data_IF_727626364851
#
_entry.id   IF_727626364851
#
_cell.length_a   1.000
_cell.length_b   1.000
_cell.length_c   1.000
_cell.angle_alpha   90.00
_cell.angle_beta   90.00
_cell.angle_gamma   90.00
#
_symmetry.space_group_name_H-M   'P 1'
#
loop_
_entity.id
_entity.type
_entity.pdbx_description
1 polymer ?
#
# COMPACT_ATOMS: atom_id res chain seq x y z
N UNK A 1 19.06 -1.54 -18.34
CA UNK A 1 18.18 -1.81 -17.24
C UNK A 1 17.28 -3.13 -18.29
N UNK A 2 17.15 -4.37 -17.25
CA UNK A 2 16.57 -5.24 -18.41
C UNK A 2 15.11 -4.92 -17.93
N UNK A 3 13.78 -4.59 -18.38
CA UNK A 3 12.58 -4.62 -18.06
C UNK A 3 11.93 -5.58 -17.46
N UNK A 4 12.03 -5.45 -16.34
CA UNK A 4 11.54 -6.83 -15.42
C UNK A 4 10.00 -6.56 -15.34
N UNK A 5 9.82 -7.41 -16.38
CA UNK A 5 8.03 -7.53 -16.51
C UNK A 5 7.07 -8.50 -15.49
N UNK A 6 8.38 -9.17 -14.45
CA UNK A 6 8.08 -9.72 -13.58
C UNK A 6 6.98 -8.69 -12.01
N UNK A 7 7.58 -7.70 -12.40
CA UNK A 7 6.94 -6.66 -11.39
C UNK A 7 5.59 -6.29 -11.92
N UNK A 8 4.85 -6.58 -13.00
CA UNK A 8 3.59 -6.41 -13.45
C UNK A 8 2.55 -7.50 -13.02
N UNK A 9 3.38 -8.36 -12.58
CA UNK A 9 2.46 -9.67 -11.80
C UNK A 9 2.53 -10.03 -10.43
N UNK A 10 4.04 -9.04 -9.68
CA UNK A 10 4.08 -9.42 -8.40
C UNK A 10 3.05 -8.61 -7.41
N UNK A 11 3.28 -9.50 -6.48
CA UNK A 11 1.84 -9.15 -5.26
C UNK A 11 2.69 -7.86 -4.61
N UNK A 12 2.29 -6.64 -4.39
CA UNK A 12 2.95 -5.99 -3.58
C UNK A 12 2.35 -5.89 -1.85
N UNK A 13 0.85 -5.92 -1.86
CA UNK A 13 0.39 -6.29 -0.67
C UNK A 13 -0.67 -7.59 -0.57
N UNK A 14 -0.66 -8.06 0.86
CA UNK A 14 -1.16 -9.11 1.17
C UNK A 14 -2.42 -8.78 0.54
N UNK A 15 -3.56 -9.41 -0.05
CA UNK A 15 -4.68 -8.58 -0.38
C UNK A 15 -5.86 -9.69 -0.96
N UNK A 16 -7.42 -9.41 -0.37
CA UNK A 16 -8.15 -10.47 -0.19
C UNK A 16 -9.15 -9.90 -1.53
N UNK A 17 -8.88 -11.36 -2.65
CA UNK A 17 -9.62 -11.21 -3.97
C UNK A 17 -8.88 -10.53 -4.98
N UNK A 18 -7.14 -11.26 -4.21
CA UNK A 18 -5.80 -10.75 -5.35
C UNK A 18 -6.25 -11.56 -6.97
N UNK A 19 -6.46 -10.65 -7.61
CA UNK A 19 -6.36 -11.16 -9.48
C UNK A 19 -5.02 -11.66 -10.07
N UNK A 20 -4.19 -11.95 -9.21
CA UNK A 20 -2.62 -12.63 -9.72
C UNK A 20 -2.81 -13.86 -10.39
N UNK A 21 -3.62 -14.84 -10.15
CA UNK A 21 -4.12 -15.97 -10.43
C UNK A 21 -5.22 -15.82 -11.57
N UNK A 22 -5.57 -14.38 -12.39
CA UNK A 22 -6.63 -14.52 -13.21
C UNK A 22 -6.11 -13.34 -14.65
N UNK A 23 -4.66 -13.15 -13.88
CA UNK A 23 -4.05 -11.99 -14.96
C UNK A 23 -4.27 -12.37 -16.68
N UNK A 24 -4.06 -13.56 -16.94
CA UNK A 24 -3.98 -14.69 -17.93
C UNK A 24 -4.92 -14.53 -18.71
N UNK A 25 -6.24 -14.85 -17.86
CA UNK A 25 -7.70 -14.67 -18.33
C UNK A 25 -8.54 -13.37 -18.92
N UNK A 26 -7.59 -12.08 -17.47
CA UNK A 26 -7.92 -11.17 -18.23
C UNK A 26 -7.05 -10.68 -19.54
N UNK A 27 -5.73 -10.80 -19.61
CA UNK A 27 -5.08 -10.81 -20.68
C UNK A 27 -5.59 -11.38 -22.16
N UNK A 28 -6.45 -12.48 -21.85
CA UNK A 28 -7.43 -13.14 -23.38
C UNK A 28 -8.78 -12.38 -23.50
N UNK A 29 -9.19 -11.74 -22.44
CA UNK A 29 -9.99 -10.68 -22.46
C UNK A 29 -9.78 -9.68 -23.75
N UNK A 30 -8.27 -8.68 -22.87
CA UNK A 30 -7.81 -7.53 -23.42
C UNK A 30 -7.98 -7.47 -25.12
N UNK A 31 -7.02 -8.79 -25.38
CA UNK A 31 -6.66 -9.25 -26.84
C UNK A 31 -7.85 -9.36 -27.89
N UNK A 32 -9.30 -10.16 -27.23
CA UNK A 32 -11.00 -9.56 -27.89
C UNK A 32 -10.29 -8.66 -27.70
N UNK A 33 -11.09 -7.37 -27.33
CA UNK A 33 -11.24 -6.33 -27.44
C UNK A 33 -10.30 -5.63 -28.14
N UNK A 34 -8.86 -5.60 -28.46
CA UNK A 34 -7.84 -5.45 -29.45
C UNK A 34 -8.12 -5.88 -30.71
N UNK A 35 -8.32 -7.17 -30.66
CA UNK A 35 -8.90 -7.38 -32.34
C UNK A 35 -9.97 -6.89 -32.51
N UNK A 36 -11.11 -6.74 -31.88
CA UNK A 36 -12.67 -5.95 -32.44
C UNK A 36 -12.29 -4.84 -32.87
N UNK A 37 -11.12 -4.04 -32.10
CA UNK A 37 -11.12 -2.44 -32.30
C UNK A 37 -9.98 -1.99 -33.81
N UNK A 38 -9.43 -3.25 -33.51
CA UNK A 38 -7.95 -3.27 -34.63
C UNK A 38 -6.80 -2.57 -33.80
N UNK A 39 -7.22 -2.08 -32.81
CA UNK A 39 -6.20 -1.41 -31.71
C UNK A 39 -4.56 -2.37 -31.18
N UNK A 40 -3.40 -1.54 -30.81
CA UNK A 40 -2.55 -2.68 -30.27
C UNK A 40 -2.52 -2.19 -29.00
N UNK A 41 -2.99 -0.66 -28.56
CA UNK A 41 -2.84 0.07 -27.31
C UNK A 41 -4.39 0.60 -26.90
N UNK A 42 -4.99 0.28 -26.00
CA UNK A 42 -6.06 0.60 -25.59
C UNK A 42 -6.59 1.74 -24.43
N UNK A 43 -7.57 2.75 -24.44
CA UNK A 43 -7.77 3.28 -23.16
C UNK A 43 -8.38 2.42 -22.50
N UNK A 44 -7.66 2.49 -21.15
CA UNK A 44 -8.30 1.39 -19.83
C UNK A 44 -8.71 2.03 -18.84
N UNK A 45 -9.99 1.86 -17.91
CA UNK A 45 -10.36 2.41 -16.95
C UNK A 45 -10.53 0.83 -16.01
N UNK A 46 -9.58 1.45 -14.68
CA UNK A 46 -9.87 0.29 -13.66
C UNK A 46 -10.36 1.27 -12.49
N UNK A 47 -11.99 0.53 -12.17
CA UNK A 47 -12.95 1.60 -11.01
C UNK A 47 -12.73 1.06 -10.08
N UNK A 48 -11.87 -0.38 -9.52
CA UNK A 48 -11.56 -0.17 -8.24
C UNK A 48 -10.75 -1.08 -8.06
N UNK A 49 -9.74 -0.44 -8.10
CA UNK A 49 -8.13 -1.06 -8.80
C UNK A 49 -7.88 -1.80 -7.22
N UNK A 50 -7.74 -1.10 -5.90
CA UNK A 50 -7.48 -2.67 -4.98
C UNK A 50 -6.11 -2.65 -4.57
N UNK A 51 -5.48 -3.81 -5.47
CA UNK A 51 -3.67 -3.74 -4.85
C UNK A 51 -2.95 -3.12 -6.34
N UNK A 52 -3.52 -2.76 -7.19
CA UNK A 52 -3.29 -2.63 -8.10
C UNK A 52 -2.60 -3.43 -9.46
N UNK A 53 -3.22 -4.60 -9.35
CA UNK A 53 -2.20 -5.93 -9.74
C UNK A 53 -2.71 -5.78 -11.16
N UNK A 54 -3.84 -5.89 -11.32
CA UNK A 54 -4.52 -5.62 -12.74
C UNK A 54 -4.94 -4.28 -13.54
N UNK A 55 -4.48 -3.10 -12.67
CA UNK A 55 -4.34 -1.70 -13.59
C UNK A 55 -2.81 -2.07 -13.63
N UNK A 56 -1.24 -2.58 -12.72
CA UNK A 56 -0.28 -2.59 -13.57
C UNK A 56 0.14 -3.65 -14.60
N UNK A 57 -1.06 -4.85 -14.79
CA UNK A 57 -1.00 -5.76 -15.53
C UNK A 57 -1.56 -4.68 -17.08
N UNK A 58 -2.48 -4.15 -16.84
CA UNK A 58 -2.76 -3.50 -17.77
C UNK A 58 -2.62 -2.22 -18.54
N UNK A 59 -1.51 -2.15 -17.40
CA UNK A 59 -0.55 -0.79 -18.42
C UNK A 59 0.19 -1.43 -19.84
N UNK A 60 0.75 -3.01 -19.76
CA UNK A 60 1.35 -3.14 -20.96
C UNK A 60 0.93 -2.63 -22.31
N UNK A 61 -0.41 -3.21 -22.45
CA UNK A 61 -1.62 -2.98 -22.86
C UNK A 61 -2.45 -1.36 -23.52
N UNK A 62 -1.85 -0.59 -22.40
CA UNK A 62 -2.76 1.05 -22.73
C UNK A 62 -2.11 1.61 -23.08
N UNK A 63 -2.40 2.91 -23.93
CA UNK A 63 -1.91 4.09 -24.34
C UNK A 63 -2.22 4.96 -23.01
N UNK A 64 -3.25 4.63 -22.58
CA UNK A 64 -3.79 5.63 -21.57
C UNK A 64 -4.65 4.72 -19.98
N UNK A 65 -4.48 4.51 -19.26
CA UNK A 65 -5.07 4.09 -18.30
C UNK A 65 -5.59 4.86 -17.16
N UNK A 66 -7.17 4.76 -16.49
CA UNK A 66 -7.41 5.60 -15.24
C UNK A 66 -7.46 4.54 -14.64
N UNK A 67 -7.76 5.10 -13.33
CA UNK A 67 -7.68 4.34 -12.38
C UNK A 67 -8.17 4.78 -11.02
N UNK A 68 -8.84 3.75 -10.26
CA UNK A 68 -9.54 4.69 -8.81
C UNK A 68 -9.45 3.90 -7.91
N UNK A 69 -9.76 4.09 -6.81
CA UNK A 69 -10.67 3.69 -5.25
C UNK A 69 -10.44 4.08 -4.37
N UNK A 70 -11.31 3.68 -3.79
CA UNK A 70 -11.74 4.34 -2.54
C UNK A 70 -10.75 4.98 -1.48
N UNK A 71 -9.65 3.51 -0.99
CA UNK A 71 -8.98 3.48 -0.14
C UNK A 71 -7.49 4.01 -0.74
N UNK A 72 -7.26 5.26 -0.01
CA UNK A 72 -5.99 6.09 -0.01
C UNK A 72 -4.50 5.29 -0.46
N UNK A 73 -4.20 3.48 0.35
CA UNK A 73 -3.08 3.00 0.16
C UNK A 73 -3.21 2.58 -1.56
N UNK A 74 -4.40 2.46 -2.07
CA UNK A 74 -4.06 1.99 -3.49
C UNK A 74 -4.06 3.04 -4.90
N UNK A 75 -4.31 4.13 -4.24
CA UNK A 75 -4.03 5.25 -4.58
C UNK A 75 -2.79 5.70 -4.71
N UNK A 76 -2.08 5.52 -3.75
CA UNK A 76 -0.88 6.13 -2.98
C UNK A 76 0.03 4.70 -4.14
N UNK A 77 -0.21 3.30 -4.17
CA UNK A 77 0.40 2.21 -4.93
C UNK A 77 0.29 2.21 -6.41
N UNK A 78 -0.89 3.00 -6.73
CA UNK A 78 -1.34 3.03 -8.35
C UNK A 78 -0.36 4.11 -8.84
N UNK A 79 -0.51 5.43 -7.63
CA UNK A 79 0.44 6.22 -8.36
C UNK A 79 1.76 6.34 -8.90
N UNK A 80 2.29 5.47 -7.49
CA UNK A 80 3.76 4.92 -7.64
C UNK A 80 4.07 4.09 -9.35
N UNK A 81 3.78 2.97 -8.83
CA UNK A 81 3.88 2.06 -9.65
C UNK A 81 3.06 2.62 -11.29
N UNK A 82 1.94 3.20 -11.24
CA UNK A 82 1.61 3.40 -12.82
C UNK A 82 2.72 4.77 -13.55
N UNK A 83 3.37 5.66 -12.62
CA UNK A 83 4.07 6.19 -13.40
C UNK A 83 5.18 5.59 -14.39
N UNK A 84 5.67 6.89 -15.06
CA UNK A 84 6.64 6.90 -16.22
C UNK A 84 7.87 7.80 -15.71
N UNK A 85 8.69 7.29 -14.94
CA UNK A 85 9.74 9.06 -14.66
C UNK A 85 10.94 8.74 -15.66
N UNK A 86 11.05 10.17 -15.81
CA UNK A 86 12.21 10.52 -16.68
C UNK A 86 13.64 9.99 -16.49
N UNK A 87 14.35 10.08 -17.06
CA UNK A 87 15.60 9.62 -16.55
C UNK A 87 16.48 10.37 -15.62
N UNK A 88 16.01 11.83 -15.85
CA UNK A 88 16.47 13.09 -14.93
C UNK A 88 15.42 12.65 -13.24
N UNK A 89 14.08 12.53 -13.63
CA UNK A 89 13.54 12.04 -12.14
C UNK A 89 13.93 11.23 -11.58
N UNK A 90 14.37 9.99 -12.30
CA UNK A 90 14.93 8.55 -11.92
C UNK A 90 16.27 8.67 -11.11
N UNK A 91 17.25 9.29 -11.66
CA UNK A 91 18.28 10.07 -10.91
C UNK A 91 17.71 10.90 -9.44
N UNK A 92 17.27 11.98 -9.56
CA UNK A 92 16.19 12.39 -8.29
C UNK A 92 16.04 11.43 -7.02
N UNK A 93 15.09 10.64 -8.05
CA UNK A 93 14.47 9.66 -6.88
C UNK A 93 15.94 8.69 -6.19
N UNK A 94 16.69 8.23 -7.09
CA UNK A 94 17.65 7.49 -6.52
C UNK A 94 18.67 8.28 -5.29
N UNK A 95 18.88 9.39 -5.43
CA UNK A 95 19.60 10.43 -4.80
C UNK A 95 18.74 10.61 -3.30
N UNK A 96 17.44 10.89 -3.45
CA UNK A 96 16.64 11.18 -2.45
C UNK A 96 16.28 9.91 -1.76
N UNK A 97 16.09 8.80 -2.21
CA UNK A 97 16.46 7.65 -1.74
C UNK A 97 17.32 7.05 -0.43
N UNK A 98 19.05 7.26 -1.41
CA UNK A 98 20.23 7.22 -0.99
C UNK A 98 20.02 7.79 1.27
N UNK A 99 19.68 9.55 0.71
CA UNK A 99 19.69 10.31 1.75
C UNK A 99 18.90 9.94 2.54
N UNK A 100 17.69 10.03 2.08
CA UNK A 100 16.21 9.49 2.67
C UNK A 100 16.65 8.47 3.83
N UNK A 101 17.08 7.16 3.38
CA UNK A 101 17.93 5.81 4.18
C UNK A 101 18.44 6.08 5.19
N UNK A 102 19.75 6.49 4.50
CA UNK A 102 20.82 7.26 5.92
C UNK A 102 20.13 7.83 6.55
N UNK A 103 19.22 8.51 6.55
CA UNK A 103 18.59 9.08 7.31
C UNK A 103 17.81 8.45 8.40
N UNK A 104 17.19 7.53 7.91
CA UNK A 104 16.14 6.44 9.02
C UNK A 104 17.34 5.48 9.48
N UNK A 105 18.33 5.58 8.84
CA UNK A 105 19.25 4.10 9.86
C UNK A 105 19.82 4.94 10.77
N UNK A 106 20.30 6.27 11.12
CA UNK A 106 21.00 7.14 12.24
C UNK A 106 19.93 7.37 12.66
N UNK A 107 18.82 7.63 12.84
CA UNK A 107 17.25 7.48 13.66
C UNK A 107 17.15 5.98 14.28
N UNK A 108 17.17 5.41 13.30
CA UNK A 108 17.13 3.82 14.34
C UNK A 108 18.14 3.33 14.98
N UNK A 109 19.50 3.76 14.63
CA UNK A 109 20.55 3.39 15.78
C UNK A 109 20.36 4.43 16.96
N UNK A 110 19.90 5.75 17.02
CA UNK A 110 19.25 6.51 17.93
C UNK A 110 18.45 6.09 19.21
N UNK A 111 17.52 5.52 18.38
CA UNK A 111 16.39 4.58 18.94
C UNK A 111 16.80 3.64 19.77
N UNK A 112 17.87 2.48 19.10
CA UNK A 112 17.78 1.56 19.64
C UNK A 112 19.14 1.45 20.89
N UNK A 113 19.66 2.51 20.74
CA UNK A 113 20.37 2.92 21.85
C UNK A 113 19.75 4.00 23.38
N UNK A 114 18.86 4.52 22.94
CA UNK A 114 17.63 5.09 24.00
C UNK A 114 17.15 3.77 24.56
N UNK A 115 17.02 2.52 23.92
CA UNK A 115 16.13 1.46 24.50
C UNK A 115 17.11 1.23 25.49
N UNK A 116 18.47 0.69 24.78
CA UNK A 116 19.34 0.04 25.89
C UNK A 116 19.90 0.73 27.02
N UNK A 117 19.37 2.16 26.95
CA UNK A 117 19.61 3.20 28.24
C UNK A 117 18.50 2.97 28.69
N UNK A 118 17.38 3.08 28.56
CA UNK A 118 16.11 3.06 29.44
C UNK A 118 15.17 4.51 29.34
N UNK A 119 15.96 5.43 28.34
CA UNK A 119 15.11 6.45 28.01
C UNK A 119 14.37 6.49 26.64
N UNK A 120 13.81 5.80 26.58
CA UNK A 120 13.15 5.81 25.01
C UNK A 120 12.19 6.29 25.27
N UNK A 121 11.64 6.82 24.00
CA UNK A 121 10.21 7.20 23.90
C UNK A 121 10.03 6.75 22.24
N UNK A 122 8.28 6.83 22.10
CA UNK A 122 7.89 6.24 20.95
C UNK A 122 8.43 7.47 19.87
N UNK A 123 8.54 7.19 18.65
CA UNK A 123 8.91 7.93 18.14
C UNK A 123 7.32 8.68 17.35
N UNK A 124 6.43 7.92 17.25
CA UNK A 124 5.22 7.92 16.10
C UNK A 124 4.06 7.17 16.98
N UNK A 125 3.06 7.02 16.26
CA UNK A 125 1.80 6.52 16.86
C UNK A 125 1.61 5.05 16.46
N UNK A 126 2.40 4.79 15.55
CA UNK A 126 2.33 3.50 15.88
C UNK A 126 3.05 2.57 15.96
N UNK A 127 4.68 3.01 16.50
CA UNK A 127 5.04 2.26 17.64
C UNK A 127 3.69 2.41 19.10
N UNK A 128 3.42 3.94 19.36
CA UNK A 128 2.83 3.91 20.37
C UNK A 128 1.52 2.56 20.85
N UNK A 129 0.83 2.78 19.65
CA UNK A 129 -0.89 1.93 19.49
C UNK A 129 -0.98 0.88 19.39
N UNK A 130 0.01 0.50 18.16
CA UNK A 130 0.25 -0.87 17.17
C UNK A 130 0.72 -1.79 17.53
N UNK A 131 1.98 -1.73 18.65
CA UNK A 131 3.19 -2.36 18.70
C UNK A 131 3.19 -2.37 20.19
N UNK A 132 3.69 -3.88 20.98
CA UNK A 132 3.63 -3.60 22.38
C UNK A 132 5.24 -2.78 22.30
N UNK A 133 5.49 -2.57 24.04
CA UNK A 133 6.94 -1.67 24.85
C UNK A 133 7.66 -2.71 24.09
N UNK A 134 7.45 -4.00 24.77
CA UNK A 134 8.44 -4.99 25.23
C UNK A 134 7.95 -6.33 24.39
N UNK A 135 8.46 -6.89 22.94
CA UNK A 135 8.52 -7.60 22.78
C UNK A 135 8.41 -9.13 23.45
N UNK A 136 9.29 -9.31 24.59
CA UNK A 136 8.95 -10.61 25.51
C UNK A 136 8.35 -10.37 26.56
N UNK A 137 7.77 -9.03 26.80
CA UNK A 137 6.68 -9.09 28.02
C UNK A 137 5.48 -8.22 27.42
N UNK A 138 4.78 -8.85 26.58
CA UNK A 138 3.59 -8.64 26.12
C UNK A 138 2.50 -8.36 26.56
N UNK A 139 1.90 -7.10 27.13
CA UNK A 139 1.01 -6.77 28.13
C UNK A 139 -0.59 -7.20 27.55
N UNK A 140 -1.62 -7.38 28.35
CA UNK A 140 -3.13 -8.09 27.56
C UNK A 140 -3.60 -6.68 26.91
N UNK A 141 -3.67 -5.18 27.10
CA UNK A 141 -3.76 -4.14 27.03
C UNK A 141 -3.32 -3.58 25.32
N UNK A 142 -1.70 -4.34 24.96
CA UNK A 142 -1.07 -4.06 23.70
C UNK A 142 -1.72 -4.76 22.83
N UNK A 143 -1.74 -3.76 21.48
CA UNK A 143 -1.26 -4.30 20.63
C UNK A 143 -0.44 -4.53 19.61
N UNK A 144 -0.57 -5.84 18.92
CA UNK A 144 0.50 -6.54 18.10
C UNK A 144 1.07 -6.80 16.67
N UNK A 145 0.56 -5.56 16.14
CA UNK A 145 0.37 -5.31 14.77
C UNK A 145 1.78 -6.10 14.09
N UNK A 146 2.76 -4.99 14.93
CA UNK A 146 4.40 -5.35 14.47
C UNK A 146 5.54 -4.95 15.48
N UNK A 147 6.66 -5.73 15.02
CA UNK A 147 7.61 -5.21 16.07
C UNK A 147 7.71 -4.77 17.14
N UNK A 148 8.46 -3.78 18.09
CA UNK A 148 8.50 -2.74 18.41
C UNK A 148 10.06 -1.98 17.20
N UNK A 149 10.77 -2.70 16.48
CA UNK A 149 11.22 -2.33 15.84
C UNK A 149 10.62 -1.89 14.49
N UNK A 150 10.02 -2.51 13.80
CA UNK A 150 8.98 -2.14 12.67
C UNK A 150 8.51 -1.49 12.79
N UNK A 151 7.75 -1.10 14.17
CA UNK A 151 6.82 0.43 14.40
C UNK A 151 7.98 1.36 14.39
N UNK A 152 8.71 1.28 14.82
CA UNK A 152 9.43 2.34 15.18
C UNK A 152 10.19 2.77 13.65
N UNK A 153 10.22 1.83 12.60
CA UNK A 153 11.07 2.23 11.55
C UNK A 153 9.64 2.88 10.83
N UNK A 154 8.39 1.88 10.64
CA UNK A 154 7.38 2.81 10.18
C UNK A 154 7.22 4.45 10.67
N UNK A 155 7.26 4.76 12.10
CA UNK A 155 7.04 6.46 12.30
C UNK A 155 7.99 7.06 11.60
N UNK A 156 9.53 6.52 11.81
CA UNK A 156 10.52 7.62 11.68
C UNK A 156 10.75 7.23 10.09
N UNK A 157 10.20 6.25 9.11
CA UNK A 157 10.34 6.41 7.98
C UNK A 157 9.09 7.51 7.73
N UNK A 158 8.20 7.30 7.83
CA UNK A 158 7.10 8.36 7.35
C UNK A 158 6.65 9.57 7.83
N UNK A 159 7.39 10.04 8.93
CA UNK A 159 8.36 11.33 9.47
C UNK A 159 8.43 12.01 8.26
N UNK A 160 9.98 11.46 7.68
CA UNK A 160 11.12 11.70 7.49
C UNK A 160 11.00 11.79 5.84
N UNK A 161 9.73 10.80 5.12
CA UNK A 161 8.88 11.22 4.29
C UNK A 161 8.15 12.22 3.95
N UNK A 162 7.26 12.44 4.72
CA UNK A 162 6.33 13.75 4.92
C UNK A 162 7.12 15.13 4.85
N UNK A 163 9.02 15.47 5.58
CA UNK A 163 9.41 16.75 5.56
C UNK A 163 10.71 16.32 4.79
N UNK A 164 11.09 15.37 4.16
CA UNK A 164 12.32 15.70 2.99
C UNK A 164 12.08 14.88 1.69
N UNK A 165 11.14 14.76 1.36
CA UNK A 165 10.71 14.01 0.42
C UNK A 165 9.59 15.52 -0.44
N UNK A 166 9.78 16.15 -1.68
CA UNK A 166 8.95 16.54 -2.20
C UNK A 166 7.54 15.97 -2.41
N UNK A 167 6.41 16.47 -2.91
CA UNK A 167 5.01 15.99 -2.75
C UNK A 167 5.10 15.27 -4.52
N UNK A 168 5.50 15.75 -5.21
CA UNK A 168 5.21 14.93 -6.59
C UNK A 168 5.94 13.55 -6.60
N UNK A 169 6.86 13.14 -5.36
CA UNK A 169 7.86 11.79 -5.06
C UNK A 169 7.60 10.96 -4.04
N UNK A 170 6.54 11.47 -3.31
CA UNK A 170 6.09 10.87 -2.38
C UNK A 170 5.72 9.26 -2.21
N UNK A 171 4.63 9.33 -3.17
CA UNK A 171 4.19 8.09 -3.63
C UNK A 171 5.31 6.98 -4.07
N UNK A 172 6.21 7.35 -4.58
CA UNK A 172 7.37 6.37 -4.52
C UNK A 172 8.19 6.24 -3.33
N UNK A 173 7.82 6.76 -2.54
CA UNK A 173 8.52 6.21 -0.78
C UNK A 173 7.61 5.72 -0.17
N UNK A 174 6.21 6.16 -0.63
CA UNK A 174 5.34 5.86 0.45
C UNK A 174 4.74 4.43 -0.13
N UNK A 175 4.86 3.86 -1.51
CA UNK A 175 4.28 2.79 -1.73
C UNK A 175 4.90 1.60 -1.57
N UNK A 176 6.19 1.54 -1.44
CA UNK A 176 6.97 0.33 -1.19
C UNK A 176 7.11 0.15 0.06
N UNK A 177 7.32 1.45 1.17
CA UNK A 177 7.05 0.95 2.58
C UNK A 177 5.62 0.50 2.57
N UNK A 178 4.43 0.47 2.43
CA UNK A 178 3.06 0.02 2.17
C UNK A 178 3.60 -1.13 2.16
N UNK A 179 4.08 -1.53 1.23
CA UNK A 179 4.73 -3.16 0.62
C UNK A 179 5.30 -3.80 2.30
N UNK A 180 6.31 -3.56 2.55
CA UNK A 180 6.75 -3.76 3.63
C UNK A 180 5.76 -3.83 4.90
N UNK A 181 5.64 -3.21 5.04
CA UNK A 181 4.31 -2.86 5.91
C UNK A 181 3.42 -3.98 6.44
N UNK A 182 2.44 -4.46 4.57
CA UNK A 182 1.94 -5.51 4.99
C UNK A 182 2.28 -6.51 4.82
N UNK A 183 3.64 -6.99 4.25
CA UNK A 183 4.36 -8.39 4.36
C UNK A 183 4.92 -8.52 5.83
N UNK A 184 5.48 -7.74 6.83
CA UNK A 184 5.62 -7.75 7.99
C UNK A 184 4.57 -7.95 9.21
N UNK A 185 3.38 -7.46 8.85
CA UNK A 185 2.43 -7.73 9.79
C UNK A 185 1.58 -8.94 10.22
N UNK A 186 2.07 -8.65 11.60
CA UNK A 186 1.28 -9.90 12.39
C UNK A 186 0.04 -10.22 12.39
N UNK A 187 -0.37 -10.52 11.12
CA UNK A 187 -1.98 -11.15 10.72
C UNK A 187 -1.65 -11.96 10.08
N UNK A 188 -2.99 -12.66 9.78
CA UNK A 188 -3.44 -14.07 9.03
C UNK A 188 -3.60 -13.02 7.42
N UNK A 189 -3.61 -12.25 6.90
CA UNK A 189 -3.49 -11.20 5.64
C UNK A 189 -4.17 -9.85 5.62
N UNK A 190 -5.04 -9.84 6.81
CA UNK A 190 -5.88 -8.61 7.01
C UNK A 190 -5.81 -7.77 8.68
N UNK A 191 -6.07 -6.55 8.68
CA UNK A 191 -5.63 -5.70 9.80
C UNK A 191 -6.62 -5.65 10.69
N UNK A 192 -7.83 -6.54 10.74
CA UNK A 192 -8.69 -6.78 11.63
C UNK A 192 -8.32 -7.15 12.82
N UNK A 193 -7.40 -7.97 13.11
CA UNK A 193 -6.82 -8.52 14.16
C UNK A 193 -5.17 -8.64 14.13
N UNK A 194 -5.05 -9.42 15.30
CA UNK A 194 -3.06 -10.03 15.51
C UNK A 194 -3.49 -11.04 16.07
N UNK A 195 -2.31 -12.04 15.69
CA UNK A 195 -2.49 -12.91 16.25
C UNK A 195 -1.96 -13.14 17.94
N UNK A 196 -3.10 -13.90 18.89
CA UNK A 196 -2.73 -13.75 20.18
C UNK A 196 -2.67 -15.18 20.46
N UNK A 197 -2.62 -16.05 21.74
CA UNK A 197 -2.56 -16.38 22.36
C UNK A 197 -3.33 -17.39 22.50
N UNK A 198 -3.90 -18.25 22.41
CA UNK A 198 -5.41 -19.05 22.30
C UNK A 198 -5.92 -18.68 23.98
N UNK A 199 -5.12 -19.52 25.10
CA UNK A 199 -5.24 -19.41 26.04
C UNK A 199 -5.12 -18.40 26.56
N UNK A 200 -4.25 -17.18 26.50
CA UNK A 200 -4.26 -16.14 27.97
C UNK A 200 -5.06 -14.94 26.56
N UNK A 201 -5.57 -15.12 25.34
CA UNK A 201 -5.87 -14.08 24.57
C UNK A 201 -4.73 -12.70 24.70
N UNK A 202 -3.65 -12.76 25.14
CA UNK A 202 -2.49 -12.06 25.04
C UNK A 202 -1.94 -11.69 23.41
N UNK A 203 -1.53 -10.85 22.96
CA UNK A 203 -0.86 -10.79 22.06
C UNK A 203 0.36 -11.54 22.02
N UNK A 204 0.72 -12.34 20.67
CA UNK A 204 2.18 -12.86 20.31
C UNK A 204 2.04 -12.82 18.84
N UNK A 205 3.99 -12.68 18.59
CA UNK A 205 4.03 -12.93 17.06
C UNK A 205 4.33 -14.14 16.65
N UNK A 206 3.34 -14.50 15.48
CA UNK A 206 3.40 -15.56 14.83
C UNK A 206 2.13 -16.21 14.78
N UNK A 207 1.59 -17.18 14.14
CA UNK A 207 0.31 -17.78 14.91
C UNK A 207 0.49 -19.06 15.48
N UNK A 208 -0.75 -20.24 15.58
CA UNK A 208 -0.23 -21.45 16.41
C UNK A 208 0.46 -22.16 15.55
N UNK A 209 1.79 -22.45 16.21
CA UNK A 209 3.07 -23.20 15.37
C UNK A 209 4.12 -22.04 15.32
N UNK A 210 3.81 -21.34 15.34
CA UNK A 210 5.14 -20.24 15.11
C UNK A 210 5.32 -19.94 13.59
N UNK A 211 3.92 -20.16 12.96
CA UNK A 211 3.70 -19.73 11.23
C UNK A 211 3.70 -18.80 11.47
N UNK A 212 4.48 -17.34 10.06
CA UNK A 212 5.06 -16.93 9.67
C UNK A 212 5.65 -15.65 10.15
N UNK A 213 6.41 -16.59 11.53
CA UNK A 213 6.98 -16.42 12.40
C UNK A 213 7.98 -15.47 11.76
N UNK A 214 9.05 -15.76 11.10
CA UNK A 214 10.28 -15.12 10.14
C UNK A 214 10.01 -13.84 9.57
N UNK A 215 8.90 -14.42 8.48
CA UNK A 215 7.96 -12.95 8.06
C UNK A 215 8.02 -11.76 8.53
N UNK A 216 7.05 -12.40 10.30
CA UNK A 216 6.70 -11.26 11.10
C UNK A 216 7.97 -10.37 11.62
N UNK A 217 8.64 -11.49 11.94
CA UNK A 217 10.16 -11.07 12.52
C UNK A 217 11.20 -10.16 12.42
N UNK A 218 10.85 -10.41 10.34
CA UNK A 218 12.13 -9.58 9.77
C UNK A 218 12.22 -7.96 9.98
N UNK A 219 13.12 -7.38 9.60
CA UNK A 219 12.96 -6.05 9.84
C UNK A 219 12.43 -5.31 8.59
N UNK A 220 11.25 -4.48 8.77
CA UNK A 220 10.96 -4.01 7.89
C UNK A 220 12.61 -2.63 7.50
N UNK A 221 12.53 -2.54 5.86
CA UNK A 221 13.10 -1.77 5.25
C UNK A 221 12.95 -1.07 3.76
N UNK A 222 13.23 0.04 3.94
CA UNK A 222 12.32 0.65 2.81
C UNK A 222 13.19 0.54 1.44
N UNK A 223 12.59 -0.39 0.05
CA UNK A 223 12.82 -0.56 -0.84
C UNK A 223 12.75 0.52 -1.42
N UNK A 224 13.97 0.42 -2.66
CA UNK A 224 13.47 1.23 -4.24
C UNK A 224 12.45 1.18 -5.05
N UNK A 225 11.43 1.59 -5.32
CA UNK A 225 10.47 1.04 -6.25
C UNK A 225 11.02 0.80 -7.83
N UNK A 226 10.13 -0.31 -8.21
CA UNK A 226 10.72 -0.90 -9.29
C UNK A 226 9.62 0.01 -10.74
N UNK A 227 9.84 0.44 -11.78
CA UNK A 227 9.44 1.07 -12.38
C UNK A 227 9.32 -0.06 -14.49
N UNK A 228 7.64 0.34 -14.37
CA UNK A 228 7.64 -0.33 -15.90
C UNK A 228 7.41 0.54 -16.68
N UNK A 229 8.57 1.19 -17.49
CA UNK A 229 8.48 2.08 -18.43
C UNK A 229 8.01 2.11 -20.02
N UNK A 230 7.02 2.59 -20.53
CA UNK A 230 6.14 2.77 -21.28
C UNK A 230 6.03 3.80 -21.77
N UNK A 231 4.74 4.32 -22.93
CA UNK A 231 4.36 5.36 -23.35
C UNK A 231 2.92 5.81 -22.59
N UNK A 232 2.64 4.80 -21.67
CA UNK A 232 1.32 4.98 -21.01
C UNK A 232 1.23 6.29 -20.34
N UNK A 233 -0.79 6.66 -20.63
CA UNK A 233 -0.57 7.72 -19.69
C UNK A 233 -1.46 7.49 -18.34
N UNK A 234 -1.27 7.53 -17.27
CA UNK A 234 -1.97 7.06 -16.00
C UNK A 234 -2.66 8.65 -15.42
N UNK A 235 -3.91 8.30 -15.02
CA UNK A 235 -4.89 8.68 -14.06
C UNK A 235 -5.26 8.10 -12.87
N UNK A 236 -4.95 8.61 -11.93
CA UNK A 236 -4.95 7.52 -10.20
C UNK A 236 -6.38 9.38 -9.82
N UNK A 237 -7.30 8.61 -9.55
CA UNK A 237 -8.49 8.67 -8.46
C UNK A 237 -8.41 8.16 -7.30
N UNK A 238 -9.05 8.91 -6.62
CA UNK A 238 -9.94 8.72 -4.51
C UNK A 238 -10.91 9.08 -4.25
N UNK A 239 -11.92 8.53 -5.54
CA UNK A 239 -13.24 9.20 -5.23
C UNK A 239 -14.25 7.52 -4.47
N UNK A 240 -15.57 7.86 -4.66
CA UNK A 240 -16.59 7.08 -4.75
C UNK A 240 -16.66 6.54 -6.42
N UNK A 241 -16.52 5.64 -6.64
CA UNK A 241 -17.15 4.77 -8.03
C UNK A 241 -18.45 5.14 -8.60
N UNK A 242 -19.24 5.73 -7.80
CA UNK A 242 -20.84 6.42 -8.61
C UNK A 242 -20.44 7.87 -9.00
N UNK A 243 -19.59 8.67 -7.81
CA UNK A 243 -18.92 9.56 -8.04
C UNK A 243 -18.22 9.94 -8.95
N UNK A 244 -16.88 8.84 -9.45
CA UNK A 244 -16.41 9.45 -10.33
C UNK A 244 -17.00 8.95 -11.78
N UNK A 245 -17.97 8.03 -11.84
CA UNK A 245 -18.52 7.66 -13.56
C UNK A 245 -18.87 8.80 -13.93
N UNK A 246 -19.42 9.90 -12.65
CA UNK A 246 -20.29 10.97 -13.30
C UNK A 246 -19.44 12.25 -13.23
N UNK A 247 -18.03 12.07 -12.81
CA UNK A 247 -17.24 13.44 -12.65
C UNK A 247 -16.99 14.16 -14.35
N UNK A 248 -16.57 15.30 -13.88
CA UNK A 248 -15.70 15.99 -14.85
C UNK A 248 -14.22 16.01 -15.20
N UNK A 249 -13.63 15.66 -14.05
CA UNK A 249 -12.28 14.95 -13.98
C UNK A 249 -11.84 13.53 -14.95
N UNK A 250 -13.03 13.01 -14.83
CA UNK A 250 -13.17 11.48 -15.38
C UNK A 250 -13.42 11.85 -17.17
N UNK A 251 -14.52 12.57 -17.28
CA UNK A 251 -14.95 13.21 -18.31
C UNK A 251 -13.52 14.06 -19.39
N UNK A 252 -13.10 14.61 -18.72
CA UNK A 252 -11.69 15.48 -19.06
C UNK A 252 -10.55 14.68 -19.89
N UNK A 253 -10.75 13.34 -18.85
CA UNK A 253 -9.49 12.32 -19.11
C UNK A 253 -9.96 11.55 -20.38
N UNK A 254 -11.29 11.11 -20.78
CA UNK A 254 -11.80 10.21 -21.87
C UNK A 254 -11.75 11.29 -22.95
N UNK A 255 -12.37 12.71 -22.70
CA UNK A 255 -12.72 13.31 -23.69
C UNK A 255 -11.19 13.67 -25.01
N UNK A 256 -10.02 14.35 -23.99
CA UNK A 256 -8.69 14.41 -24.24
C UNK A 256 -7.72 12.78 -24.62
N UNK A 257 -8.64 12.21 -24.55
CA UNK A 257 -7.87 10.64 -24.92
C UNK A 257 -8.91 9.71 -25.88
N UNK A 258 -9.24 10.21 -26.97
CA UNK A 258 -10.36 9.62 -27.87
C UNK A 258 -11.74 9.59 -27.58
N UNK A 259 -12.36 9.97 -26.46
CA UNK A 259 -13.55 10.10 -26.17
C UNK A 259 -14.15 9.12 -25.65
N UNK A 260 -13.99 7.87 -25.44
CA UNK A 260 -14.06 6.80 -24.78
C UNK A 260 -13.30 6.17 -24.35
N UNK A 261 -13.43 5.22 -23.62
CA UNK A 261 -12.57 3.77 -22.66
C UNK A 261 -12.89 2.97 -23.85
N UNK A 262 -11.89 1.92 -24.51
CA UNK A 262 -12.17 1.04 -25.24
C UNK A 262 -12.39 0.04 -24.17
N UNK A 263 -11.67 -0.30 -22.82
CA UNK A 263 -12.06 -0.95 -21.77
C UNK A 263 -12.48 -0.17 -20.75
N UNK A 264 -13.52 -0.91 -20.27
CA UNK A 264 -13.52 -0.76 -18.63
C UNK A 264 -13.59 -2.20 -17.43
N UNK A 265 -12.62 -1.89 -16.61
CA UNK A 265 -12.75 -3.05 -15.57
C UNK A 265 -13.87 -3.16 -14.35
N UNK A 266 -14.11 -3.97 -13.96
CA UNK A 266 -15.20 -3.44 -12.57
C UNK A 266 -15.06 -4.77 -12.02
N UNK A 267 -14.70 -4.58 -10.60
CA UNK A 267 -14.37 -5.27 -9.85
C UNK A 267 -15.16 -5.25 -8.41
N UNK A 268 -15.83 -5.10 -8.18
CA UNK A 268 -17.11 -3.84 -7.04
C UNK A 268 -16.16 -5.11 -5.89
N UNK A 269 -16.84 -4.41 -4.63
CA UNK A 269 -16.35 -4.94 -3.38
C UNK A 269 -17.66 -6.03 -3.49
N UNK A 270 -17.17 -7.09 -3.03
CA UNK A 270 -18.10 -8.16 -2.70
C UNK A 270 -18.42 -8.91 -1.52
N UNK A 271 -17.68 -8.91 -0.53
CA UNK A 271 -17.38 -8.98 1.05
C UNK A 271 -18.41 -8.14 1.73
N UNK A 272 -19.02 -8.69 2.66
CA UNK A 272 -19.51 -8.40 3.42
C UNK A 272 -19.38 -7.06 4.74
N UNK A 273 -17.46 -7.29 4.49
CA UNK A 273 -16.64 -6.81 5.29
C UNK A 273 -15.73 -5.52 4.57
N UNK A 274 -16.22 -4.08 5.27
CA UNK A 274 -15.18 -3.21 4.34
C UNK A 274 -13.81 -3.06 4.15
N UNK A 275 -13.68 -2.82 3.25
CA UNK A 275 -12.07 -2.82 2.82
C UNK A 275 -11.37 -2.00 3.37
N UNK A 276 -11.88 -0.83 3.67
CA UNK A 276 -10.92 0.43 4.54
C UNK A 276 -11.18 -0.04 5.94
N UNK A 277 -11.77 -1.02 6.53
CA UNK A 277 -11.51 -1.94 7.95
C UNK A 277 -10.40 -2.76 7.84
N UNK A 278 -10.24 -4.35 6.34
CA UNK A 278 -9.44 -4.83 6.41
C UNK A 278 -8.27 -4.33 6.10
N UNK A 279 -8.01 -3.21 5.86
CA UNK A 279 -6.48 -2.76 5.51
C UNK A 279 -6.44 -1.62 5.87
N UNK A 280 -7.37 -0.82 7.62
CA UNK A 280 -6.94 0.58 7.80
C UNK A 280 -5.29 0.65 8.15
N UNK A 281 -5.13 -0.35 8.70
CA UNK A 281 -3.02 0.45 8.82
C UNK A 281 -2.68 0.79 7.83
N UNK A 282 -3.15 -0.11 6.17
CA UNK A 282 -2.71 0.89 5.38
C UNK A 282 -2.75 2.16 5.02
N UNK A 283 -4.06 2.78 5.48
CA UNK A 283 -4.45 3.78 5.24
C UNK A 283 -4.49 4.61 6.58
N UNK A 284 -3.99 4.40 7.44
CA UNK A 284 -3.15 5.05 8.34
C UNK A 284 -2.15 5.69 8.17
N UNK A 285 -0.80 4.51 7.62
CA UNK A 285 0.10 4.73 6.98
C UNK A 285 0.29 5.18 5.68
N UNK A 286 -0.92 5.46 5.04
CA UNK A 286 -0.86 6.08 4.02
C UNK A 286 -1.14 7.71 4.02
N UNK A 287 -1.97 7.61 5.09
CA UNK A 287 -2.52 9.25 5.64
C UNK A 287 -1.46 10.03 7.06
N UNK A 288 -0.65 8.91 7.13
CA UNK A 288 -0.02 9.16 8.53
C UNK A 288 -0.86 10.22 10.09
N UNK A 289 -2.23 10.06 9.55
CA UNK A 289 -2.73 10.85 10.49
C UNK A 289 -2.82 10.13 12.19
N UNK A 290 -2.58 10.25 13.18
CA UNK A 290 -3.11 10.16 14.45
C UNK A 290 -4.13 9.90 14.29
N UNK A 291 -5.03 8.65 14.77
CA UNK A 291 -6.58 8.79 15.25
C UNK A 291 -6.70 9.12 16.51
N UNK A 292 -7.81 9.38 16.68
CA UNK A 292 -8.52 9.91 18.04
C UNK A 292 -8.20 8.27 18.47
N UNK A 293 -8.23 8.45 19.66
CA UNK A 293 -7.81 6.87 20.36
C UNK A 293 -9.25 6.89 21.46
N UNK A 294 -10.12 7.90 21.42
CA UNK A 294 -11.75 6.82 21.79
C UNK A 294 -12.90 6.66 20.56
N UNK A 295 -12.01 7.32 19.17
CA UNK A 295 -13.00 6.71 18.58
C UNK A 295 -11.86 5.88 17.43
N UNK A 296 -11.09 5.02 17.95
CA UNK A 296 -10.48 3.77 17.87
C UNK A 296 -11.21 2.36 18.41
N UNK A 297 -11.30 1.16 18.04
CA UNK A 297 -11.44 0.09 19.12
C UNK A 297 -10.82 -0.95 19.97
N UNK A 298 -10.66 -0.91 21.03
CA UNK A 298 -10.31 -0.93 21.98
C UNK A 298 -9.05 -2.42 21.89
N UNK A 299 -9.73 -3.10 21.00
CA UNK A 299 -9.00 -4.40 21.01
C UNK A 299 -7.80 -4.05 19.48
N UNK A 300 -8.65 -4.13 18.23
CA UNK A 300 -7.69 -4.01 17.10
C UNK A 300 -7.10 -2.30 16.95
N UNK A 301 -7.88 -1.48 17.56
CA UNK A 301 -7.34 -0.04 16.72
C UNK A 301 -7.89 -0.17 15.56
N UNK A 302 -9.27 -0.09 15.41
CA UNK A 302 -9.60 -0.09 14.04
C UNK A 302 -11.09 1.36 14.53
N UNK A 303 -11.13 2.40 13.74
CA UNK A 303 -11.58 3.30 13.59
C UNK A 303 -13.22 2.72 13.95
N UNK A 304 -14.19 2.83 14.96
CA UNK A 304 -15.18 2.88 15.05
C UNK A 304 -16.59 2.83 13.99
N UNK A 305 -16.20 4.00 13.02
CA UNK A 305 -16.93 4.71 12.34
C UNK A 305 -16.50 4.40 10.64
N UNK A 306 -15.34 3.57 10.33
CA UNK A 306 -14.66 3.31 9.53
C UNK A 306 -15.49 2.38 8.45
N UNK A 307 -15.92 3.51 7.05
CA UNK A 307 -16.52 2.90 6.07
C UNK A 307 -18.10 2.29 6.73
N UNK A 308 -19.25 3.03 6.55
CA UNK A 308 -20.08 2.44 6.65
C UNK A 308 -20.72 3.02 5.25
N UNK A 309 -20.27 3.18 4.64
CA UNK A 309 -20.47 3.06 2.90
C UNK A 309 -20.93 1.59 2.14
#
# INVERSE_FOLDING_TARGET
MRDDTSYLESQLITYIGNKRSLLEFIGQGVSVVQNKLNKDKLTCLDVFSGSGIVSRYLKQYSSVIAVNDLEKYSCIINECYLSNPTKKELEELKELYEKLTAKIDRKMKSIESSRAKGTYKNPGFISELYSPADAENIQKSERCFYTPYNADYLDVARQLIETEIPEKYKACFIAPLLSEASIHANTAGIFKGFYKNSKTGIGQFGGNGKNALTRITGNIQLNFPVFYKNDCKSYVFNQNANELVTSEELYKVVKNNGGVFDLAYFDPPYNQHPYGSNYFMLNLLASYQRPDTDLISKVSGIKKNWNRS
#
